data_IF_943472350340
#
_entry.id   IF_943472350340
#
_cell.length_a   1.000
_cell.length_b   1.000
_cell.length_c   1.000
_cell.angle_alpha   90.00
_cell.angle_beta   90.00
_cell.angle_gamma   90.00
#
_symmetry.space_group_name_H-M   'P 1'
#
loop_
_entity.id
_entity.type
_entity.pdbx_description
1 polymer ?
#
# COMPACT_ATOMS: atom_id res chain seq x y z
N UNK A 1 -5.68 11.84 4.11
CA UNK A 1 -5.77 11.37 5.38
C UNK A 1 -6.18 9.68 6.23
N UNK A 2 -6.01 8.92 5.10
CA UNK A 2 -7.12 7.42 5.55
C UNK A 2 -5.93 6.70 5.05
N UNK A 3 -4.81 6.34 4.19
CA UNK A 3 -3.97 5.57 4.09
C UNK A 3 -2.88 5.29 5.27
N UNK A 4 -2.80 6.22 5.77
CA UNK A 4 -1.53 6.41 7.10
C UNK A 4 -1.92 5.59 8.44
N UNK A 5 -3.26 5.12 8.13
CA UNK A 5 -3.41 4.18 9.30
C UNK A 5 -3.89 2.87 9.00
N UNK A 6 -3.44 2.52 7.49
CA UNK A 6 -3.52 0.79 6.82
C UNK A 6 -2.66 0.50 7.12
N UNK A 7 -2.50 -0.73 8.25
CA UNK A 7 -1.31 -1.71 8.37
C UNK A 7 -0.90 -2.08 7.84
N UNK A 8 0.16 -3.18 7.84
CA UNK A 8 1.25 -3.66 7.48
C UNK A 8 0.72 -5.31 6.99
N UNK A 9 1.13 -5.69 5.88
CA UNK A 9 1.29 -6.90 5.85
C UNK A 9 2.27 -7.19 4.92
N UNK A 10 2.76 -8.74 4.86
CA UNK A 10 3.44 -9.40 4.01
C UNK A 10 3.03 -10.10 2.41
N UNK A 11 1.19 -10.13 3.17
CA UNK A 11 0.15 -10.76 1.56
C UNK A 11 -0.87 -8.82 2.37
N UNK A 12 -0.60 -8.05 1.45
CA UNK A 12 -1.77 -7.07 1.40
C UNK A 12 -2.65 -7.37 0.47
N UNK A 13 -3.69 -7.10 1.45
CA UNK A 13 -5.11 -6.53 0.57
C UNK A 13 -5.17 -5.30 -0.68
N UNK A 14 -4.39 -4.56 -0.69
CA UNK A 14 -4.06 -3.24 -1.62
C UNK A 14 -3.03 -3.36 -1.92
N UNK A 15 -2.39 -2.35 -3.14
CA UNK A 15 -1.11 -2.03 -3.65
C UNK A 15 -1.13 -0.63 -4.33
N UNK A 16 0.20 -0.12 -4.73
CA UNK A 16 0.58 0.94 -4.98
C UNK A 16 0.03 0.81 -6.17
N UNK A 17 -1.00 2.07 -7.02
CA UNK A 17 -1.24 1.59 -8.50
C UNK A 17 -0.20 3.07 -8.95
N UNK A 18 -0.08 4.18 -8.16
CA UNK A 18 0.92 5.23 -8.79
C UNK A 18 1.01 6.69 -7.45
N UNK A 19 2.11 7.24 -8.05
CA UNK A 19 2.63 8.26 -7.03
C UNK A 19 3.07 9.44 -7.84
N UNK A 20 2.24 10.33 -6.77
CA UNK A 20 2.43 11.72 -7.72
C UNK A 20 3.32 12.53 -6.45
N UNK A 21 4.86 12.39 -7.35
CA UNK A 21 5.34 13.12 -6.35
C UNK A 21 5.12 15.08 -6.34
N UNK A 22 4.66 15.49 -7.09
CA UNK A 22 4.79 17.10 -7.35
C UNK A 22 3.41 17.27 -6.25
N UNK A 23 2.67 16.76 -6.49
CA UNK A 23 1.38 16.72 -5.85
C UNK A 23 1.22 16.14 -4.07
N UNK A 24 2.45 15.01 -3.81
CA UNK A 24 2.89 14.11 -2.76
C UNK A 24 1.01 13.18 -2.57
N UNK A 25 0.42 12.89 -3.41
CA UNK A 25 -0.18 11.59 -3.72
C UNK A 25 -0.12 10.62 -4.63
N UNK A 26 -0.29 9.50 -3.65
CA UNK A 26 -0.53 8.20 -3.53
C UNK A 26 -1.81 7.68 -3.61
N UNK A 27 -1.95 6.62 -4.37
CA UNK A 27 -2.97 5.85 -4.97
C UNK A 27 -2.48 4.44 -4.85
N UNK A 28 -3.76 3.81 -3.93
CA UNK A 28 -3.70 2.71 -3.73
C UNK A 28 -4.94 2.19 -4.23
N UNK A 29 -4.90 0.49 -4.78
CA UNK A 29 -5.94 -0.56 -5.57
C UNK A 29 -5.92 -1.35 -4.33
N UNK A 30 -7.43 -1.84 -4.62
CA UNK A 30 -7.45 -3.83 -3.79
C UNK A 30 -6.72 -4.70 -5.26
N UNK A 31 -6.09 -5.57 -4.66
CA UNK A 31 -5.64 -6.93 -4.65
C UNK A 31 -6.60 -7.84 -5.85
N UNK A 32 -7.86 -7.98 -4.63
CA UNK A 32 -8.82 -8.98 -4.62
C UNK A 32 -9.92 -8.16 -4.16
N UNK A 33 -10.74 -8.97 -4.34
CA UNK A 33 -12.27 -7.95 -3.82
C UNK A 33 -11.90 -8.43 -1.93
N UNK A 34 -12.70 -7.24 -1.33
CA UNK A 34 -12.65 -7.19 0.19
C UNK A 34 -13.82 -6.89 0.70
N UNK A 35 -14.04 -7.99 1.80
CA UNK A 35 -15.47 -8.06 2.03
C UNK A 35 -16.34 -7.07 3.30
N UNK A 36 -17.20 -6.79 3.61
CA UNK A 36 -16.97 -5.23 4.37
C UNK A 36 -16.80 -5.73 5.66
N UNK A 37 -15.70 -5.01 6.54
CA UNK A 37 -15.68 -5.08 7.99
C UNK A 37 -13.88 -5.68 7.81
N UNK A 38 -13.81 -6.83 6.63
CA UNK A 38 -12.43 -6.85 6.15
C UNK A 38 -10.99 -5.54 6.53
N UNK A 39 -10.23 -5.62 7.32
CA UNK A 39 -8.92 -5.07 7.09
C UNK A 39 -8.48 -4.85 5.87
N UNK A 40 -8.23 -3.47 5.59
CA UNK A 40 -7.31 -3.28 4.26
C UNK A 40 -5.89 -2.69 4.85
N UNK A 41 -4.79 -3.93 4.21
CA UNK A 41 -3.26 -3.85 4.65
C UNK A 41 -2.52 -3.37 3.51
N UNK A 42 -1.68 -2.76 3.66
CA UNK A 42 -0.77 -2.62 2.51
C UNK A 42 0.67 -3.06 2.80
N UNK A 43 1.57 -3.16 1.42
CA UNK A 43 3.44 -3.10 2.03
C UNK A 43 3.80 -1.85 2.41
N UNK A 44 4.19 -1.77 3.67
CA UNK A 44 4.88 -0.38 3.85
C UNK A 44 6.46 -0.16 3.13
N UNK A 45 6.49 -1.55 2.54
CA UNK A 45 8.24 -1.36 2.26
C UNK A 45 8.84 -1.46 0.92
N UNK A 46 7.86 -1.50 -0.17
CA UNK A 46 8.44 -1.46 -1.54
C UNK A 46 9.95 -0.96 -1.89
N UNK A 47 10.15 -0.09 -1.65
CA UNK A 47 11.30 0.82 -1.58
C UNK A 47 12.78 0.63 -1.15
N UNK A 48 12.42 -0.13 0.47
CA UNK A 48 13.41 -0.46 1.43
C UNK A 48 13.97 -1.85 0.89
N UNK A 49 13.37 -2.91 0.39
CA UNK A 49 13.84 -3.97 0.22
C UNK A 49 14.43 -4.16 -1.11
N UNK A 50 14.19 -3.13 -1.91
CA UNK A 50 14.83 -2.90 -2.79
C UNK A 50 15.95 -1.88 -2.92
N UNK A 51 16.72 -1.47 -1.75
CA UNK A 51 17.76 -0.54 -1.02
C UNK A 51 18.66 -1.93 -0.13
N UNK A 52 18.02 -2.87 0.31
CA UNK A 52 18.44 -3.70 0.92
C UNK A 52 19.13 -4.87 0.76
N UNK A 53 18.31 -5.57 -1.35
CA UNK A 53 18.85 -6.49 -1.78
C UNK A 53 19.66 -6.06 -2.93
N UNK A 54 20.60 -4.96 -3.40
CA UNK A 54 21.45 -4.05 -3.78
C UNK A 54 22.95 -4.63 -3.30
#
# INVERSE_FOLDING_TARGET
MLAAFFNHSSQPSAEIKGRDFTNLIQTFVAKTDISQGEEITIYYNDAFDKFTND
#
